data_IF_775776946607
#
_entry.id   IF_775776946607
#
_cell.length_a   1.000
_cell.length_b   1.000
_cell.length_c   1.000
_cell.angle_alpha   90.00
_cell.angle_beta   90.00
_cell.angle_gamma   90.00
#
_symmetry.space_group_name_H-M   'P 1'
#
loop_
_entity.id
_entity.type
_entity.pdbx_description
1 polymer ?
#
# COMPACT_ATOMS: atom_id res chain seq x y z
N UNK A 1 -6.81 0.61 -6.41
CA UNK A 1 -6.39 -0.03 -7.34
C UNK A 1 -6.59 -0.01 -8.49
N UNK A 2 -5.95 -0.25 -9.53
CA UNK A 2 -6.30 -0.56 -10.64
C UNK A 2 -7.46 -0.16 -11.44
N UNK A 3 -7.72 1.97 -11.12
CA UNK A 3 -8.72 2.45 -11.76
C UNK A 3 -7.69 2.45 -13.68
N UNK A 4 -6.85 3.30 -13.22
CA UNK A 4 -6.60 3.56 -14.65
C UNK A 4 -6.39 2.47 -15.95
N UNK A 5 -6.88 2.54 -17.22
CA UNK A 5 -6.77 1.66 -17.91
C UNK A 5 -5.45 0.77 -18.03
N UNK A 6 -5.60 -0.33 -18.54
CA UNK A 6 -4.20 -1.53 -18.28
C UNK A 6 -4.61 -2.57 -18.90
N UNK A 7 -4.15 -3.09 -20.03
CA UNK A 7 -4.10 -3.95 -20.62
C UNK A 7 -3.84 -5.43 -20.48
N UNK A 8 -2.67 -5.41 -19.47
CA UNK A 8 -2.30 -6.96 -18.67
C UNK A 8 -3.15 -6.80 -17.40
N UNK A 9 -4.21 -7.45 -17.20
CA UNK A 9 -5.19 -7.74 -15.80
C UNK A 9 -4.08 -8.37 -14.83
N UNK A 10 -3.38 -9.55 -15.41
CA UNK A 10 -1.96 -9.28 -13.91
C UNK A 10 -1.44 -8.74 -13.64
N UNK A 11 -1.25 -7.72 -14.20
CA UNK A 11 -0.32 -6.01 -13.57
C UNK A 11 -0.58 -5.85 -12.03
N UNK A 12 -1.97 -6.32 -12.24
CA UNK A 12 -3.08 -5.25 -10.98
C UNK A 12 -3.18 -3.81 -11.33
N UNK A 13 -3.57 -3.56 -11.86
CA UNK A 13 -3.69 -2.04 -12.36
C UNK A 13 -1.55 -1.13 -12.40
N UNK A 14 -1.00 -1.74 -12.31
CA UNK A 14 0.66 -1.16 -12.19
C UNK A 14 1.45 -0.90 -13.72
N UNK A 15 0.74 -1.68 -14.81
CA UNK A 15 1.17 -1.20 -15.99
C UNK A 15 -0.47 -0.66 -17.12
N UNK A 16 -0.13 0.57 -16.66
CA UNK A 16 -0.97 1.60 -17.06
C UNK A 16 -1.02 1.46 -18.86
N UNK A 17 -1.70 1.50 -19.73
CA UNK A 17 -1.90 1.88 -20.94
C UNK A 17 -2.42 3.43 -21.36
N UNK A 18 -3.54 3.67 -21.17
CA UNK A 18 -4.36 5.07 -21.10
C UNK A 18 -4.88 5.49 -19.83
N UNK A 19 -3.99 6.69 -19.82
CA UNK A 19 -3.85 7.34 -18.34
C UNK A 19 -5.16 8.08 -18.09
N UNK A 20 -5.85 8.42 -19.55
CA UNK A 20 -7.23 9.05 -19.08
C UNK A 20 -8.31 8.67 -18.94
N UNK A 21 -8.08 7.04 -19.32
CA UNK A 21 -9.18 5.83 -19.33
C UNK A 21 -9.47 5.47 -18.07
N UNK A 22 -10.61 4.90 -17.92
CA UNK A 22 -11.06 3.65 -16.83
C UNK A 22 -11.17 2.65 -17.43
N UNK A 23 -10.36 1.83 -16.58
CA UNK A 23 -10.42 0.65 -17.28
C UNK A 23 -11.75 -0.31 -17.17
N UNK A 24 -12.02 -0.50 -18.90
CA UNK A 24 -13.34 -1.14 -19.17
C UNK A 24 -14.11 -2.15 -18.62
N UNK A 25 -12.65 -3.26 -17.80
CA UNK A 25 -13.16 -4.52 -17.49
C UNK A 25 -14.34 -4.23 -16.39
N UNK A 26 -14.29 -3.34 -15.80
CA UNK A 26 -15.33 -3.44 -14.54
C UNK A 26 -16.54 -2.32 -14.66
N UNK A 27 -16.86 -1.85 -15.94
CA UNK A 27 -17.73 -1.23 -16.20
C UNK A 27 -17.48 0.29 -16.93
N UNK A 28 -18.32 1.36 -17.14
CA UNK A 28 -18.21 2.19 -17.78
C UNK A 28 -17.85 3.86 -16.36
N UNK A 29 -17.07 4.70 -17.33
CA UNK A 29 -16.51 5.77 -16.53
C UNK A 29 -17.75 6.32 -15.82
N UNK A 30 -19.17 6.07 -15.97
CA UNK A 30 -20.59 6.91 -15.21
C UNK A 30 -20.42 5.88 -14.32
N UNK A 31 -20.39 4.53 -14.56
CA UNK A 31 -20.93 3.56 -13.18
C UNK A 31 -19.38 4.11 -12.10
N UNK A 32 -18.24 4.25 -12.26
CA UNK A 32 -17.16 5.07 -11.60
C UNK A 32 -17.31 6.19 -10.64
N UNK A 33 -18.22 7.14 -11.73
CA UNK A 33 -18.57 7.69 -10.65
C UNK A 33 -19.79 7.67 -9.97
N UNK A 34 -20.57 6.92 -10.12
CA UNK A 34 -21.70 6.75 -9.00
C UNK A 34 -21.31 5.76 -8.04
N UNK A 35 -19.91 4.54 -8.32
CA UNK A 35 -19.52 4.07 -7.26
C UNK A 35 -18.42 4.73 -6.21
N UNK A 36 -18.10 6.17 -6.58
CA UNK A 36 -17.41 7.47 -5.58
C UNK A 36 -18.59 8.16 -5.31
N UNK A 37 -19.62 8.13 -6.03
CA UNK A 37 -20.71 9.04 -5.00
C UNK A 37 -21.52 8.48 -3.84
N UNK A 38 -21.37 6.85 -4.17
CA UNK A 38 -22.33 5.62 -3.04
C UNK A 38 -21.57 5.66 -2.24
N UNK A 39 -20.05 5.82 -2.12
CA UNK A 39 -18.97 6.15 -1.31
C UNK A 39 -18.98 7.00 -0.53
N UNK A 40 -18.91 8.52 -0.91
CA UNK A 40 -18.79 9.90 -0.39
C UNK A 40 -20.34 10.11 0.12
N UNK A 41 -21.51 9.04 -0.09
CA UNK A 41 -23.28 9.11 0.64
C UNK A 41 -22.70 8.19 2.15
N UNK A 42 -21.93 7.51 2.16
CA UNK A 42 -21.51 6.59 3.06
C UNK A 42 -20.49 7.44 3.67
N UNK A 43 -19.98 8.50 3.61
CA UNK A 43 -18.79 9.10 4.28
C UNK A 43 -17.58 8.52 4.31
N UNK A 44 -17.66 7.82 3.25
CA UNK A 44 -15.85 7.27 3.02
C UNK A 44 -15.17 7.91 2.26
N UNK A 45 -14.30 8.33 2.40
CA UNK A 45 -13.17 9.56 1.57
C UNK A 45 -12.81 8.19 0.16
N UNK A 46 -12.67 8.44 -1.24
CA UNK A 46 -12.14 7.17 -1.93
C UNK A 46 -10.52 7.99 -2.59
N UNK A 47 -9.67 7.34 -2.21
CA UNK A 47 -8.27 7.63 -3.22
C UNK A 47 -8.08 6.79 -4.24
N UNK A 48 -7.67 7.40 -5.19
CA UNK A 48 -6.99 6.92 -6.58
C UNK A 48 -5.47 6.26 -6.18
N UNK A 49 -5.00 4.96 -6.89
CA UNK A 49 -3.40 4.58 -7.29
C UNK A 49 -2.90 5.33 -7.98
N UNK A 50 -2.18 6.18 -8.73
CA UNK A 50 -1.72 6.74 -9.52
C UNK A 50 -0.38 6.79 -9.66
N UNK A 51 -0.20 6.18 -11.53
CA UNK A 51 0.74 4.86 -11.57
C UNK A 51 1.51 6.05 -12.57
N UNK A 52 2.02 6.80 -11.86
CA UNK A 52 3.07 8.25 -12.88
C UNK A 52 4.49 7.35 -12.74
N UNK A 53 5.24 6.39 -11.92
CA UNK A 53 6.62 5.83 -12.37
C UNK A 53 6.94 5.72 -13.41
N UNK A 54 5.99 4.98 -14.18
CA UNK A 54 6.00 4.15 -15.65
C UNK A 54 5.21 3.84 -16.35
N UNK A 55 4.78 3.57 -17.66
CA UNK A 55 3.73 3.14 -18.67
C UNK A 55 4.29 1.75 -19.02
N UNK A 56 3.41 0.88 -19.50
CA UNK A 56 3.36 -0.34 -20.03
C UNK A 56 4.09 0.06 -21.60
N UNK A 57 5.48 -0.98 -22.16
CA UNK A 57 5.37 -1.10 -23.20
C UNK A 57 4.36 -0.72 -24.49
N UNK A 58 3.28 -1.53 -24.47
CA UNK A 58 2.52 -1.41 -25.68
C UNK A 58 2.44 -0.34 -26.41
N UNK A 59 2.50 -0.64 -27.75
CA UNK A 59 2.78 0.60 -29.14
C UNK A 59 1.55 0.58 -29.60
N UNK A 60 0.68 -0.53 -29.79
CA UNK A 60 -0.67 -0.17 -29.71
C UNK A 60 -1.87 0.49 -29.58
N UNK A 61 -1.80 -0.46 -28.40
CA UNK A 61 -3.08 0.49 -27.01
C UNK A 61 -2.61 1.10 -26.04
N UNK A 62 -1.28 2.18 -26.40
CA UNK A 62 -0.84 2.55 -25.45
C UNK A 62 0.32 3.55 -25.89
N UNK A 63 0.82 4.41 -24.80
CA UNK A 63 1.52 5.59 -25.37
C UNK A 63 2.84 5.42 -26.04
N UNK A 64 3.46 3.81 -25.23
CA UNK A 64 4.78 3.36 -26.17
C UNK A 64 5.52 4.32 -26.78
N UNK A 65 4.74 4.12 -28.20
CA UNK A 65 5.10 4.86 -29.29
C UNK A 65 4.07 5.82 -30.52
N UNK A 66 4.04 6.61 -29.52
CA UNK A 66 2.57 7.34 -29.94
C UNK A 66 3.01 8.32 -30.94
N UNK A 67 4.26 8.84 -31.12
CA UNK A 67 4.81 9.86 -32.71
C UNK A 67 5.23 9.02 -33.34
N UNK A 68 5.54 7.48 -33.47
CA UNK A 68 6.35 6.80 -33.83
C UNK A 68 7.78 6.67 -33.46
N UNK A 69 8.10 7.75 -32.26
CA UNK A 69 9.25 7.52 -31.40
C UNK A 69 8.76 6.79 -30.15
N UNK A 70 9.73 6.35 -29.44
CA UNK A 70 9.78 6.22 -27.84
C UNK A 70 9.81 7.05 -27.21
N UNK A 71 10.66 8.02 -27.43
CA UNK A 71 10.95 9.73 -26.23
C UNK A 71 10.19 10.19 -26.69
N UNK A 72 9.02 10.30 -27.27
CA UNK A 72 7.96 11.36 -26.94
C UNK A 72 7.81 11.65 -25.41
N UNK A 73 7.20 10.77 -24.80
CA UNK A 73 6.82 10.86 -23.32
C UNK A 73 7.77 10.19 -22.27
N UNK A 74 9.14 9.54 -23.20
CA UNK A 74 10.29 8.76 -22.36
C UNK A 74 11.39 8.79 -22.57
N UNK A 75 12.00 8.59 -21.57
CA UNK A 75 13.73 9.21 -21.69
C UNK A 75 14.51 8.16 -23.22
N UNK A 76 15.10 8.83 -23.71
CA UNK A 76 15.98 7.59 -24.50
C UNK A 76 16.64 7.11 -24.46
N UNK A 77 17.02 6.22 -25.10
CA UNK A 77 18.07 4.50 -24.78
C UNK A 77 17.44 4.08 -23.66
N UNK A 78 18.95 3.36 -22.84
CA UNK A 78 18.42 2.55 -21.86
C UNK A 78 17.84 3.71 -20.08
N UNK A 79 17.62 4.96 -20.00
CA UNK A 79 17.16 5.67 -19.39
C UNK A 79 15.89 5.71 -19.49
N UNK A 80 15.05 5.10 -20.46
CA UNK A 80 13.72 5.00 -21.00
C UNK A 80 12.92 4.02 -20.44
N UNK A 81 13.98 2.47 -20.04
CA UNK A 81 13.07 1.86 -19.98
C UNK A 81 13.85 1.00 -18.54
N UNK A 82 12.74 0.39 -17.53
CA UNK A 82 12.68 0.09 -16.41
C UNK A 82 12.98 -1.20 -16.45
N UNK A 83 14.48 -1.68 -15.30
CA UNK A 83 14.94 -2.91 -15.84
C UNK A 83 14.63 -4.39 -15.20
N UNK A 84 13.47 -3.76 -14.11
CA UNK A 84 12.74 -4.76 -13.66
C UNK A 84 11.48 -5.15 -13.60
N UNK A 85 10.85 -4.44 -14.10
CA UNK A 85 9.22 -4.10 -14.43
C UNK A 85 9.20 -4.11 -16.17
N UNK A 86 9.88 -4.39 -17.27
CA UNK A 86 10.29 -4.45 -18.38
C UNK A 86 8.82 -3.23 -18.94
N UNK A 87 8.94 -2.02 -18.79
CA UNK A 87 7.81 -0.68 -19.06
C UNK A 87 9.18 0.37 -19.30
N UNK A 88 8.38 1.42 -19.83
CA UNK A 88 8.73 2.82 -20.17
C UNK A 88 8.68 3.84 -19.00
N UNK A 89 10.40 3.96 -18.57
CA UNK A 89 10.14 5.51 -17.61
C UNK A 89 10.13 6.47 -17.96
N UNK A 90 9.22 7.62 -17.73
CA UNK A 90 8.63 8.62 -18.41
C UNK A 90 10.39 9.82 -18.25
N UNK A 91 10.06 10.55 -19.17
CA UNK A 91 10.84 12.03 -19.13
C UNK A 91 10.04 13.26 -18.90
N UNK A 92 10.36 13.39 -17.21
CA UNK A 92 10.18 14.79 -16.56
C UNK A 92 11.07 16.11 -16.93
N UNK A 93 11.66 16.27 -17.90
CA UNK A 93 12.31 17.18 -18.23
C UNK A 93 11.51 18.05 -19.00
N UNK A 94 10.44 17.10 -19.69
CA UNK A 94 9.83 17.69 -20.87
C UNK A 94 8.08 18.25 -20.26
N UNK A 95 8.32 19.63 -20.60
CA UNK A 95 7.35 20.38 -20.57
C UNK A 95 5.55 19.53 -21.04
N UNK A 96 5.52 18.99 -22.37
CA UNK A 96 4.64 18.16 -22.61
C UNK A 96 4.41 16.84 -22.00
N UNK A 97 5.59 16.35 -20.92
CA UNK A 97 5.11 15.28 -20.11
C UNK A 97 4.82 15.67 -18.43
N UNK A 98 5.04 17.16 -18.07
CA UNK A 98 4.62 17.34 -17.31
C UNK A 98 3.34 17.68 -17.44
N UNK A 99 2.84 18.48 -18.33
CA UNK A 99 1.30 19.01 -18.81
C UNK A 99 0.80 17.65 -18.27
N UNK A 100 1.18 16.56 -19.73
CA UNK A 100 0.04 15.39 -19.44
C UNK A 100 -0.27 14.63 -18.15
N UNK A 101 1.09 14.55 -17.27
CA UNK A 101 0.91 13.78 -15.82
C UNK A 101 0.14 14.82 -14.92
N UNK A 102 0.21 16.40 -14.99
CA UNK A 102 -0.14 17.12 -14.21
C UNK A 102 -2.07 16.97 -14.32
N UNK A 103 -2.21 17.40 -16.08
CA UNK A 103 -3.42 16.83 -15.90
C UNK A 103 -4.49 15.87 -15.76
N UNK A 104 -3.70 15.06 -15.91
CA UNK A 104 -4.02 13.20 -15.50
C UNK A 104 -4.79 13.49 -14.12
N UNK A 105 -3.33 14.17 -13.01
CA UNK A 105 -4.40 14.57 -11.65
C UNK A 105 -5.63 15.06 -11.27
N UNK A 106 -5.66 16.79 -12.12
CA UNK A 106 -6.78 17.54 -12.28
C UNK A 106 -8.03 16.33 -13.49
N UNK A 107 -7.45 15.75 -13.48
CA UNK A 107 -8.70 14.95 -14.40
C UNK A 107 -9.20 13.88 -13.58
N UNK A 108 -8.93 13.56 -12.75
CA UNK A 108 -8.87 12.12 -11.72
C UNK A 108 -9.59 12.71 -10.60
N UNK A 109 -9.29 14.33 -10.29
CA UNK A 109 -9.65 15.01 -9.07
C UNK A 109 -11.18 15.35 -9.81
N UNK A 110 -11.31 16.48 -10.51
CA UNK A 110 -11.63 17.11 -11.15
C UNK A 110 -13.46 16.48 -11.76
N UNK A 111 -13.27 15.21 -12.91
CA UNK A 111 -14.22 14.54 -13.07
C UNK A 111 -14.63 13.42 -12.81
N UNK A 112 -13.80 12.90 -11.89
CA UNK A 112 -14.37 11.72 -11.13
C UNK A 112 -14.53 11.93 -9.25
N UNK A 113 -13.98 13.10 -8.64
CA UNK A 113 -14.07 13.51 -7.35
C UNK A 113 -13.40 12.69 -6.10
N UNK A 114 -12.43 12.25 -6.89
CA UNK A 114 -11.57 11.29 -6.32
C UNK A 114 -10.72 12.52 -5.26
N UNK A 115 -10.83 12.19 -3.46
CA UNK A 115 -10.62 12.71 -2.22
C UNK A 115 -8.97 12.32 -2.54
N UNK A 116 -7.98 12.36 -3.13
CA UNK A 116 -6.54 12.18 -3.18
C UNK A 116 -6.06 11.24 -4.25
N UNK A 117 -4.81 10.48 -3.42
CA UNK A 117 -3.47 9.78 -4.92
C UNK A 117 -3.07 8.93 -3.54
N UNK A 118 -2.91 7.52 -3.97
CA UNK A 118 -1.28 7.00 -3.72
C UNK A 118 -0.40 6.86 -5.09
N UNK A 119 0.68 7.71 -5.03
CA UNK A 119 1.75 7.32 -6.17
C UNK A 119 2.51 6.15 -5.99
N UNK A 120 2.27 5.58 -6.97
CA UNK A 120 2.91 4.19 -6.87
C UNK A 120 4.60 3.90 -7.20
N UNK A 121 5.66 3.32 -7.03
CA UNK A 121 6.62 3.44 -7.31
C UNK A 121 7.69 4.43 -7.05
N UNK A 122 7.44 5.46 -5.78
CA UNK A 122 7.79 6.45 -5.74
C UNK A 122 9.41 6.60 -5.77
N UNK A 123 9.46 5.50 -5.06
CA UNK A 123 11.53 5.13 -5.34
C UNK A 123 12.51 5.19 -6.66
N UNK A 124 10.82 4.39 -7.56
CA UNK A 124 12.07 3.86 -9.09
C UNK A 124 11.67 5.57 -9.34
N UNK A 125 11.00 6.42 -9.19
CA UNK A 125 11.07 7.71 -9.32
C UNK A 125 12.35 8.61 -8.90
N UNK A 126 12.42 8.66 -7.81
CA UNK A 126 12.98 9.18 -7.00
C UNK A 126 14.92 8.85 -7.10
N UNK A 127 15.16 7.94 -7.70
CA UNK A 127 16.31 7.55 -8.19
C UNK A 127 16.88 6.60 -9.29
N UNK A 128 17.65 6.96 -9.99
CA UNK A 128 17.70 6.57 -11.32
C UNK A 128 18.43 5.18 -11.49
N UNK A 129 19.28 4.60 -10.41
CA UNK A 129 18.70 2.91 -10.09
C UNK A 129 17.35 2.00 -10.03
N UNK A 130 16.40 3.39 -9.60
CA UNK A 130 14.98 2.86 -9.17
C UNK A 130 15.17 2.43 -7.70
N UNK A 131 15.90 2.42 -6.76
CA UNK A 131 16.54 1.82 -5.26
C UNK A 131 16.46 0.28 -5.67
N UNK A 132 16.90 0.10 -6.71
CA UNK A 132 17.22 -1.35 -6.66
C UNK A 132 18.67 -1.92 -6.49
N UNK A 133 18.95 -2.53 -5.60
CA UNK A 133 20.28 -3.63 -4.45
C UNK A 133 20.50 -2.62 -4.25
N UNK A 134 20.07 -1.58 -3.64
CA UNK A 134 20.44 0.05 -2.76
C UNK A 134 19.65 -0.53 -1.46
N UNK A 135 20.34 -0.46 -0.39
CA UNK A 135 20.35 -0.37 0.74
C UNK A 135 20.26 1.35 1.03
N UNK A 136 19.24 1.94 2.29
CA UNK A 136 19.16 2.81 2.31
C UNK A 136 19.68 3.09 4.20
N UNK A 137 20.52 3.41 4.58
CA UNK A 137 21.41 3.09 5.62
C UNK A 137 21.95 4.46 6.20
N UNK A 138 22.46 5.34 5.80
CA UNK A 138 22.85 6.95 6.36
C UNK A 138 21.99 7.87 5.42
N UNK A 139 22.22 9.54 5.53
CA UNK A 139 21.24 10.48 4.76
C UNK A 139 22.21 10.46 3.34
N UNK A 140 23.76 9.72 3.48
CA UNK A 140 24.27 10.19 1.57
C UNK A 140 23.96 9.24 0.86
N UNK A 141 23.26 8.32 1.39
CA UNK A 141 22.46 7.08 0.53
C UNK A 141 21.05 8.09 -0.39
N UNK A 142 20.35 9.31 -0.21
CA UNK A 142 19.32 10.01 0.08
C UNK A 142 19.75 11.29 -1.05
N UNK A 143 20.89 11.55 -1.01
CA UNK A 143 21.23 13.04 -1.42
C UNK A 143 22.35 12.75 -2.05
N UNK A 144 22.63 12.13 -2.95
CA UNK A 144 23.86 11.80 -4.34
C UNK A 144 23.13 12.35 -5.79
N UNK A 145 24.14 11.99 -6.79
CA UNK A 145 24.39 11.99 -7.98
C UNK A 145 22.97 11.13 -8.41
N UNK A 146 22.63 9.99 -8.24
CA UNK A 146 21.71 8.80 -7.98
C UNK A 146 20.15 9.99 -7.82
N UNK A 147 19.94 10.97 -7.03
CA UNK A 147 18.78 11.38 -7.41
C UNK A 147 18.26 11.62 -8.64
N UNK A 148 16.93 11.79 -9.01
CA UNK A 148 16.24 12.28 -10.29
C UNK A 148 16.08 13.28 -9.70
N UNK A 149 16.05 14.33 -9.84
CA UNK A 149 15.94 16.16 -9.42
C UNK A 149 14.57 16.24 -10.32
N UNK A 150 14.55 15.87 -11.58
CA UNK A 150 13.42 15.87 -12.59
C UNK A 150 12.19 14.90 -11.86
N UNK A 151 12.27 14.14 -11.38
CA UNK A 151 11.11 13.15 -10.84
C UNK A 151 10.71 13.98 -9.94
N UNK A 152 11.51 14.13 -8.72
CA UNK A 152 11.43 15.06 -7.89
C UNK A 152 10.61 16.55 -7.80
N UNK A 153 10.91 17.07 -8.90
CA UNK A 153 10.12 18.42 -9.23
C UNK A 153 8.85 17.61 -9.41
N UNK A 154 8.90 16.93 -10.71
CA UNK A 154 7.47 16.75 -10.68
C UNK A 154 6.67 16.57 -9.96
N UNK A 155 6.97 15.74 -8.21
CA UNK A 155 6.16 15.35 -7.44
C UNK A 155 5.84 16.46 -6.51
N UNK A 156 6.58 17.49 -6.44
CA UNK A 156 6.43 18.67 -5.46
C UNK A 156 5.14 19.12 -6.66
N UNK A 157 5.50 19.55 -7.57
CA UNK A 157 4.88 20.36 -8.65
C UNK A 157 3.15 19.63 -8.39
N UNK A 158 3.27 18.24 -8.64
CA UNK A 158 1.91 17.82 -8.14
C UNK A 158 1.36 17.26 -7.26
N UNK A 159 1.86 17.73 -6.01
CA UNK A 159 1.64 17.79 -4.64
C UNK A 159 0.82 18.89 -4.68
N UNK A 160 1.69 20.25 -5.01
CA UNK A 160 1.21 21.36 -4.90
C UNK A 160 -0.56 21.73 -5.66
N UNK A 161 -0.26 20.91 -7.02
CA UNK A 161 -1.59 20.84 -7.78
C UNK A 161 -2.73 20.32 -7.28
N UNK A 162 -2.16 19.27 -6.50
CA UNK A 162 -3.76 18.42 -5.80
C UNK A 162 -4.17 19.52 -4.47
N UNK A 163 -3.14 20.43 -3.99
CA UNK A 163 -3.37 20.82 -2.45
C UNK A 163 -4.65 22.41 -3.27
N UNK A 164 -3.70 22.76 -4.38
CA UNK A 164 -4.32 23.77 -5.17
C UNK A 164 -5.80 23.35 -4.98
N UNK A 165 -6.08 22.35 -6.15
CA UNK A 165 -6.98 21.84 -6.63
C UNK A 165 -8.43 21.61 -5.61
N UNK A 166 -7.79 20.95 -4.69
CA UNK A 166 -8.42 20.38 -3.21
C UNK A 166 -7.62 20.28 -2.62
N UNK A 167 -7.91 21.41 -1.43
CA UNK A 167 -7.26 21.41 -0.38
C UNK A 167 -7.18 20.21 0.78
N UNK A 168 -7.99 19.16 1.29
CA UNK A 168 -8.17 18.47 1.89
C UNK A 168 -7.83 16.97 1.21
N UNK A 169 -7.58 17.15 -0.06
CA UNK A 169 -6.96 15.78 -1.10
C UNK A 169 -5.91 15.56 -0.15
N UNK A 170 -5.86 14.15 -0.15
CA UNK A 170 -4.58 13.22 0.29
C UNK A 170 -4.09 12.93 -0.38
N UNK A 171 -2.84 12.93 -0.73
CA UNK A 171 -1.44 12.29 -1.15
C UNK A 171 -0.53 11.10 -0.14
N UNK A 172 -0.07 10.24 -0.73
CA UNK A 172 0.62 9.02 -0.25
C UNK A 172 1.49 8.50 -1.24
N UNK A 173 2.84 8.60 -0.69
CA UNK A 173 3.95 8.30 -1.35
C UNK A 173 4.06 6.84 -1.12
N UNK A 174 4.18 5.97 -2.12
CA UNK A 174 4.96 4.48 -1.75
C UNK A 174 6.12 4.75 -2.11
N UNK A 175 6.70 4.74 -0.84
CA UNK A 175 8.35 4.79 -1.01
C UNK A 175 9.00 4.13 -0.17
N UNK A 176 9.54 2.93 -0.77
CA UNK A 176 10.80 2.14 0.50
C UNK A 176 11.62 2.56 0.81
N UNK A 177 12.53 3.53 0.44
CA UNK A 177 13.55 4.17 0.64
C UNK A 177 13.86 4.76 2.08
N UNK A 178 12.97 5.39 2.70
CA UNK A 178 12.87 6.38 3.68
C UNK A 178 13.27 7.86 3.56
N UNK A 179 12.89 8.17 2.32
CA UNK A 179 13.71 9.57 1.38
C UNK A 179 12.82 11.06 3.02
N UNK A 180 14.12 11.61 3.14
CA UNK A 180 13.68 12.94 4.44
C UNK A 180 13.38 13.61 3.53
N UNK A 181 11.78 14.00 4.15
CA UNK A 181 10.93 15.34 3.67
C UNK A 181 9.80 14.80 2.69
N UNK A 182 10.04 13.48 2.40
CA UNK A 182 9.24 13.09 1.61
C UNK A 182 7.70 13.72 2.12
N UNK A 183 7.07 13.51 3.04
CA UNK A 183 5.49 14.03 3.55
C UNK A 183 6.07 15.31 4.80
N UNK A 184 6.39 16.14 3.69
CA UNK A 184 7.06 17.59 4.23
C UNK A 184 6.16 18.23 3.40
N UNK A 185 5.48 19.62 4.21
CA UNK A 185 4.55 20.55 2.98
C UNK A 185 5.91 21.06 2.14
N UNK A 186 5.16 21.94 1.42
CA UNK A 186 6.22 22.23 0.01
C UNK A 186 6.86 23.94 0.45
N UNK A 187 6.30 24.48 1.43
CA UNK A 187 6.79 25.42 2.18
C UNK A 187 7.62 25.52 2.80
N UNK A 188 7.60 24.09 3.18
CA UNK A 188 8.59 23.84 4.57
C UNK A 188 9.70 22.76 3.76
N UNK A 189 10.03 23.04 2.32
CA UNK A 189 11.32 22.39 2.06
C UNK A 189 11.10 20.82 1.83
N UNK A 190 9.69 20.16 1.60
CA UNK A 190 9.50 18.91 1.71
C UNK A 190 8.95 19.08 0.07
N UNK A 191 8.77 17.72 -0.24
CA UNK A 191 7.91 17.17 -1.61
C UNK A 191 6.57 17.23 -1.91
N UNK A 192 6.08 17.33 -0.76
CA UNK A 192 4.50 17.55 -0.31
C UNK A 192 3.26 16.70 -0.32
N UNK A 193 4.06 15.46 0.02
CA UNK A 193 3.29 13.90 0.42
C UNK A 193 2.95 14.18 1.93
N UNK A 194 1.30 14.23 2.32
CA UNK A 194 0.77 14.16 3.60
C UNK A 194 0.97 12.48 4.25
N UNK A 195 1.22 11.82 3.55
CA UNK A 195 1.60 10.62 4.46
C UNK A 195 3.06 9.77 3.16
N UNK A 196 3.51 8.75 3.86
CA UNK A 196 4.51 7.79 3.17
C UNK A 196 3.95 6.82 3.39
N UNK A 197 4.34 5.50 2.98
CA UNK A 197 3.86 3.80 3.39
C UNK A 197 4.97 3.35 3.99
N UNK A 198 4.50 2.51 5.13
CA UNK A 198 5.63 1.93 5.87
C UNK A 198 5.65 0.47 5.46
N UNK A 199 6.58 0.48 4.58
CA UNK A 199 6.83 -0.71 3.56
C UNK A 199 7.53 -1.95 4.17
N UNK A 200 8.94 -1.20 5.47
CA UNK A 200 9.12 -2.40 5.83
C UNK A 200 8.44 -3.27 7.47
N UNK A 201 7.18 -2.82 7.54
CA UNK A 201 6.72 -3.27 8.81
C UNK A 201 6.13 -4.46 8.08
N UNK A 202 5.50 -4.65 7.08
CA UNK A 202 4.78 -5.97 6.32
C UNK A 202 5.99 -6.94 6.66
N UNK A 203 7.12 -6.74 5.62
CA UNK A 203 8.21 -7.64 5.61
C UNK A 203 8.87 -7.66 7.24
N UNK A 204 8.92 -6.86 8.04
CA UNK A 204 9.36 -7.53 9.44
C UNK A 204 8.85 -8.56 9.93
N UNK A 205 6.82 -8.74 9.36
CA UNK A 205 5.93 -9.59 10.38
C UNK A 205 6.41 -11.13 9.49
N UNK A 206 6.29 -10.97 8.18
CA UNK A 206 6.58 -11.72 6.77
C UNK A 206 7.84 -12.86 7.62
N UNK A 207 9.15 -12.01 7.54
CA UNK A 207 9.68 -12.76 8.00
C UNK A 207 10.20 -13.15 9.56
N UNK A 208 9.54 -12.63 10.29
CA UNK A 208 9.28 -12.78 11.95
C UNK A 208 8.46 -14.20 11.84
N UNK A 209 6.94 -14.14 11.00
CA UNK A 209 6.33 -15.80 10.76
C UNK A 209 7.06 -16.46 10.51
N UNK A 210 7.88 -16.73 9.56
CA UNK A 210 8.62 -17.43 8.43
C UNK A 210 9.44 -18.30 9.17
N UNK A 211 10.38 -17.07 9.61
CA UNK A 211 11.98 -17.19 10.23
C UNK A 211 12.18 -17.90 11.65
N UNK A 212 11.68 -17.13 12.67
CA UNK A 212 11.48 -17.53 13.99
C UNK A 212 10.39 -17.96 14.60
N UNK A 213 10.61 -19.07 15.74
CA UNK A 213 9.77 -20.05 16.46
C UNK A 213 9.27 -18.34 17.55
N UNK A 214 7.54 -18.42 18.05
CA UNK A 214 7.49 -17.54 18.86
C UNK A 214 8.35 -17.56 20.61
N UNK A 215 8.70 -18.57 20.74
CA UNK A 215 9.95 -18.14 21.45
C UNK A 215 10.87 -17.07 21.37
N UNK A 216 11.31 -17.40 20.12
CA UNK A 216 12.70 -16.20 19.80
C UNK A 216 12.10 -14.61 19.03
N UNK A 217 10.95 -14.44 19.13
CA UNK A 217 10.31 -12.92 19.18
C UNK A 217 11.04 -12.49 20.05
N UNK A 218 11.55 -11.16 19.63
CA UNK A 218 12.39 -10.13 20.40
C UNK A 218 11.40 -8.68 20.34
N UNK A 219 10.40 -8.69 22.00
CA UNK A 219 9.45 -7.94 22.14
C UNK A 219 10.59 -6.12 22.06
N UNK A 220 11.72 -6.24 21.96
CA UNK A 220 12.57 -4.52 21.66
C UNK A 220 12.18 -4.95 19.97
N UNK A 221 13.06 -5.45 19.34
CA UNK A 221 12.95 -5.40 18.07
C UNK A 221 12.01 -5.21 17.75
N UNK A 222 10.58 -6.00 17.88
CA UNK A 222 9.35 -5.57 17.42
C UNK A 222 8.77 -4.26 17.70
N UNK A 223 8.92 -3.77 18.75
CA UNK A 223 8.80 -2.15 19.09
C UNK A 223 9.46 -1.44 18.17
N UNK A 224 10.75 -1.50 18.24
CA UNK A 224 11.41 -0.41 17.06
C UNK A 224 10.81 -0.79 15.74
N UNK A 225 10.82 -1.85 15.36
CA UNK A 225 10.51 -2.15 13.57
C UNK A 225 8.89 -1.32 13.42
N UNK A 226 8.27 -1.45 14.67
CA UNK A 226 6.98 -0.57 14.71
C UNK A 226 6.86 0.75 14.49
N UNK A 227 7.69 1.19 15.37
CA UNK A 227 8.12 2.72 15.83
C UNK A 227 9.25 3.37 15.52
N UNK A 228 9.94 2.58 14.64
CA UNK A 228 11.44 3.28 14.16
C UNK A 228 10.47 4.30 12.80
N UNK A 229 10.19 5.46 12.84
CA UNK A 229 9.88 6.48 12.15
C UNK A 229 10.14 7.83 12.37
N UNK A 230 9.93 9.16 11.01
CA UNK A 230 10.45 9.74 11.23
C UNK A 230 9.44 10.50 12.22
N UNK A 231 9.63 11.56 13.10
CA UNK A 231 8.06 12.01 14.07
C UNK A 231 7.36 13.47 13.37
N UNK A 232 8.44 13.94 12.45
CA UNK A 232 7.73 14.97 11.72
C UNK A 232 6.98 14.73 10.49
N UNK A 233 7.18 13.76 10.13
CA UNK A 233 6.41 12.59 9.30
C UNK A 233 5.08 11.78 9.04
N UNK A 234 4.17 11.88 8.94
CA UNK A 234 3.30 10.88 8.67
C UNK A 234 3.08 9.46 7.98
N UNK A 235 2.86 8.75 8.70
CA UNK A 235 3.02 7.33 7.65
C UNK A 235 2.36 6.22 8.18
N UNK A 236 1.49 5.59 6.65
CA UNK A 236 0.22 4.63 6.84
C UNK A 236 1.16 3.29 7.01
N UNK A 237 0.83 2.45 8.08
CA UNK A 237 1.10 1.24 8.93
C UNK A 237 0.36 0.39 8.48
N UNK A 238 0.73 -0.98 7.73
CA UNK A 238 0.03 -1.72 7.68
C UNK A 238 0.43 -3.13 7.85
N UNK A 239 -0.21 -4.54 8.22
CA UNK A 239 0.99 -5.91 8.82
C UNK A 239 0.82 -6.54 7.54
N UNK A 240 0.13 -6.29 6.54
CA UNK A 240 0.09 -7.06 4.96
C UNK A 240 -0.75 -6.40 4.21
N UNK A 241 -0.39 -6.44 2.68
CA UNK A 241 -0.38 -5.40 2.21
C UNK A 241 -1.05 -6.42 0.74
N UNK A 242 -1.82 -6.37 -0.81
CA UNK A 242 -1.51 -6.82 -1.77
C UNK A 242 -0.35 -7.48 -2.07
N UNK A 243 0.78 -6.82 -1.81
CA UNK A 243 2.02 -7.75 -2.28
C UNK A 243 2.74 -9.23 -1.68
N UNK A 244 2.04 -9.44 -0.56
CA UNK A 244 2.06 -10.20 0.60
C UNK A 244 0.89 -11.35 0.20
N UNK A 245 -0.02 -10.80 -0.40
CA UNK A 245 -1.53 -11.57 -0.83
C UNK A 245 -1.59 -11.84 -2.28
N UNK A 246 -0.53 -11.68 -3.10
CA UNK A 246 -0.18 -12.27 -4.39
C UNK A 246 0.26 -13.50 -4.47
N UNK A 247 0.46 -14.10 -5.61
CA UNK A 247 0.91 -15.25 -5.42
C UNK A 247 2.35 -14.98 -5.55
N UNK A 248 3.51 -16.27 -5.37
CA UNK A 248 4.76 -16.11 -4.17
C UNK A 248 4.95 -15.79 -3.08
N UNK A 249 3.61 -15.09 -2.43
CA UNK A 249 3.87 -15.15 -0.75
C UNK A 249 2.40 -15.73 -0.57
N UNK A 250 1.93 -15.07 1.00
CA UNK A 250 1.25 -15.85 2.12
C UNK A 250 0.01 -15.00 2.69
N UNK A 251 -0.66 -14.61 2.71
CA UNK A 251 -1.43 -13.70 4.07
C UNK A 251 -0.88 -13.92 5.29
N UNK A 252 -0.85 -13.36 6.08
CA UNK A 252 -0.57 -14.01 7.74
C UNK A 252 -1.15 -14.83 8.05
N UNK A 253 -2.63 -15.07 7.90
CA UNK A 253 -3.64 -15.81 8.23
C UNK A 253 -2.96 -17.18 8.17
N UNK A 254 -2.69 -17.34 6.41
CA UNK A 254 -2.66 -17.99 5.84
C UNK A 254 -1.43 -19.19 5.94
N UNK A 255 -0.18 -18.39 6.51
CA UNK A 255 0.89 -18.39 7.07
C UNK A 255 1.13 -19.03 8.29
N UNK A 256 0.16 -18.66 9.17
CA UNK A 256 0.16 -18.95 10.35
C UNK A 256 -0.91 -20.50 10.53
N UNK A 257 -1.61 -20.92 9.79
CA UNK A 257 -2.47 -21.94 10.18
C UNK A 257 -2.63 -22.67 8.84
N UNK A 258 -2.43 -22.28 7.76
CA UNK A 258 -1.84 -23.28 6.56
C UNK A 258 -3.27 -24.24 5.87
N UNK A 259 -3.02 -25.35 5.79
CA UNK A 259 -4.22 -26.14 5.38
C UNK A 259 -5.05 -26.37 6.46
N UNK A 260 -4.99 -26.36 7.81
CA UNK A 260 -6.17 -26.27 8.76
C UNK A 260 -6.99 -25.35 8.84
N UNK A 261 -6.31 -23.84 8.34
CA UNK A 261 -7.70 -23.59 7.70
C UNK A 261 -8.91 -23.65 6.90
N UNK A 262 -8.66 -25.10 6.50
CA UNK A 262 -9.97 -26.04 5.44
C UNK A 262 -10.86 -26.71 6.13
N UNK A 263 -10.00 -27.07 7.34
CA UNK A 263 -10.44 -28.17 8.10
C UNK A 263 -10.82 -28.11 9.67
N UNK A 264 -10.39 -26.86 9.91
CA UNK A 264 -10.59 -26.15 11.34
C UNK A 264 -11.49 -24.54 11.62
N UNK A 265 -11.68 -24.45 10.51
CA UNK A 265 -12.37 -23.10 10.60
C UNK A 265 -13.76 -23.10 11.01
N UNK A 266 -14.80 -24.29 11.60
CA UNK A 266 -15.86 -24.48 12.00
C UNK A 266 -15.70 -24.30 13.54
N UNK A 267 -17.03 -23.25 14.08
CA UNK A 267 -16.68 -22.90 15.56
C UNK A 267 -16.86 -24.81 16.55
N UNK A 268 -17.10 -25.78 15.92
CA UNK A 268 -17.45 -27.33 16.38
C UNK A 268 -16.41 -28.04 15.99
N UNK A 269 -15.03 -27.51 15.57
CA UNK A 269 -13.65 -28.36 15.07
C UNK A 269 -12.49 -27.29 15.73
N UNK A 270 -12.36 -27.59 17.30
CA UNK A 270 -11.39 -26.95 18.16
C UNK A 270 -9.95 -27.77 17.54
N UNK A 271 -9.07 -26.42 17.46
CA UNK A 271 -7.42 -26.47 16.68
C UNK A 271 -6.78 -26.13 17.14
N UNK A 272 -5.65 -26.32 18.35
CA UNK A 272 -4.51 -25.26 18.74
C UNK A 272 -3.55 -24.16 17.86
N UNK A 273 -3.64 -24.50 16.17
CA UNK A 273 -2.81 -24.48 15.43
C UNK A 273 -3.94 -23.31 15.02
N UNK A 274 -4.99 -23.53 14.68
CA UNK A 274 -6.00 -22.69 14.49
C UNK A 274 -6.08 -21.13 15.37
N UNK A 275 -6.60 -21.69 16.60
CA UNK A 275 -6.63 -21.19 17.80
C UNK A 275 -5.34 -20.11 18.16
N UNK A 276 -4.28 -20.07 18.13
CA UNK A 276 -3.30 -19.45 17.77
C UNK A 276 -2.70 -18.69 16.81
N UNK A 277 -2.84 -18.95 15.68
CA UNK A 277 -3.38 -18.19 14.53
C UNK A 277 -3.82 -17.05 14.62
N UNK A 278 -5.56 -17.19 15.23
CA UNK A 278 -6.78 -16.03 14.82
C UNK A 278 -5.99 -14.98 16.05
N UNK A 279 -5.33 -15.79 17.02
CA UNK A 279 -4.69 -14.56 18.13
C UNK A 279 -3.90 -13.97 17.35
N UNK A 280 -2.80 -14.17 17.21
CA UNK A 280 -1.72 -13.48 16.64
C UNK A 280 -1.96 -12.95 15.43
N UNK A 281 -3.12 -13.34 14.57
CA UNK A 281 -3.30 -12.29 13.41
C UNK A 281 -3.99 -11.15 13.60
N UNK A 282 -4.71 -11.66 14.88
CA UNK A 282 -5.56 -9.72 15.47
C UNK A 282 -4.47 -9.08 16.72
N UNK A 283 -3.47 -9.76 17.39
CA UNK A 283 -2.69 -9.26 18.33
C UNK A 283 -1.51 -8.21 16.92
N UNK A 284 -1.48 -8.95 16.14
CA UNK A 284 -0.54 -8.32 15.13
C UNK A 284 -1.28 -6.94 13.72
N UNK A 285 -2.34 -7.21 14.14
CA UNK A 285 -3.07 -6.34 13.39
C UNK A 285 -2.99 -5.08 14.26
N UNK A 286 -3.25 -5.08 15.48
CA UNK A 286 -3.42 -4.09 16.58
C UNK A 286 -2.86 -3.74 17.22
N UNK A 287 -1.48 -4.00 16.95
CA UNK A 287 -0.10 -3.47 17.41
C UNK A 287 0.33 -2.75 16.30
N UNK A 288 0.04 -3.22 14.92
CA UNK A 288 0.86 -2.71 13.76
C UNK A 288 -0.10 -1.38 13.79
N UNK A 289 -1.59 -1.32 13.68
CA UNK A 289 -2.53 0.17 14.13
C UNK A 289 -2.06 1.31 14.68
N UNK A 290 -2.23 0.06 16.16
CA UNK A 290 -2.15 1.35 17.45
C UNK A 290 -0.48 1.64 17.64
N UNK A 291 0.23 0.95 16.90
CA UNK A 291 2.15 1.85 16.54
C UNK A 291 1.82 2.56 15.64
N UNK A 292 1.15 2.57 14.84
CA UNK A 292 1.10 3.28 13.33
C UNK A 292 1.53 4.87 13.47
N UNK A 293 2.33 5.46 12.75
CA UNK A 293 2.54 6.98 12.62
C UNK A 293 1.42 7.99 11.62
N UNK A 294 0.00 7.63 11.46
CA UNK A 294 -0.39 8.34 11.19
C UNK A 294 -1.90 8.11 10.38
N UNK A 295 -2.01 6.66 10.05
CA UNK A 295 -3.00 6.13 9.26
C UNK A 295 -2.39 4.58 9.27
N UNK A 296 -3.84 3.98 9.22
CA UNK A 296 -3.88 2.25 9.18
C UNK A 296 -4.49 1.98 7.67
N UNK A 297 -3.37 0.73 6.80
CA UNK A 297 -4.14 0.15 6.05
C UNK A 297 -4.60 -0.97 6.13
N UNK A 298 -5.47 -1.39 5.50
CA UNK A 298 -5.52 -2.80 5.49
C UNK A 298 -6.21 -3.21 3.79
N UNK A 299 -5.53 -4.79 3.14
CA UNK A 299 -5.91 -4.98 1.86
C UNK A 299 -7.21 -5.75 2.41
N UNK A 300 -8.16 -5.54 1.24
CA UNK A 300 -9.68 -6.17 1.17
C UNK A 300 -9.67 -8.28 1.43
N UNK A 301 -9.78 -8.74 2.34
CA UNK A 301 -10.37 -9.59 2.74
C UNK A 301 -9.22 -9.97 4.05
N UNK A 302 -8.27 -9.23 4.16
CA UNK A 302 -7.19 -10.05 5.12
C UNK A 302 -7.96 -9.04 6.72
N UNK A 303 -8.93 -8.61 6.43
CA UNK A 303 -9.55 -8.17 8.11
C UNK A 303 -10.20 -9.03 8.48
N UNK A 304 -10.88 -10.39 7.64
CA UNK A 304 -11.45 -11.59 8.07
C UNK A 304 -10.30 -12.82 8.39
N UNK A 305 -8.90 -12.32 7.75
CA UNK A 305 -8.42 -13.59 7.39
C UNK A 305 -8.33 -14.53 6.14
N UNK A 306 -9.00 -13.88 5.30
CA UNK A 306 -9.72 -13.99 3.94
C UNK A 306 -8.08 -15.62 3.34
N UNK A 307 -8.56 -16.63 3.28
CA UNK A 307 -7.59 -18.09 3.09
C UNK A 307 -6.86 -17.33 1.32
N UNK A 308 -6.20 -18.88 1.55
CA UNK A 308 -5.37 -18.47 0.38
C UNK A 308 -4.36 -17.43 0.19
N UNK A 309 -4.04 -17.29 -1.27
CA UNK A 309 -3.57 -16.07 -2.27
C UNK A 309 -4.57 -15.54 -3.19
N UNK A 310 -3.55 -14.47 -4.06
CA UNK A 310 -4.45 -14.15 -4.82
C UNK A 310 -3.59 -14.45 -6.28
N UNK A 311 -3.85 -15.03 -7.24
CA UNK A 311 -3.36 -15.30 -8.22
C UNK A 311 -4.10 -14.66 -9.58
N UNK A 312 -3.61 -14.04 -9.97
CA UNK A 312 -4.52 -13.27 -11.67
C UNK A 312 -4.03 -14.50 -12.89
N UNK A 313 -4.93 -14.32 -13.67
CA UNK A 313 -5.04 -15.26 -14.86
C UNK A 313 -4.07 -14.92 -15.57
N UNK A 314 -2.91 -16.02 -15.62
CA UNK A 314 -1.68 -15.89 -16.89
C UNK A 314 -1.12 -17.95 -17.05
N UNK A 315 -0.54 -17.60 -17.87
CA UNK A 315 0.33 -18.66 -18.77
C UNK A 315 0.14 -20.19 -17.81
N UNK A 316 1.04 -19.71 -16.38
CA UNK A 316 1.86 -20.89 -15.31
C UNK A 316 0.69 -20.86 -14.36
N UNK A 317 -0.95 -20.65 -14.69
CA UNK A 317 -1.80 -20.75 -13.56
C UNK A 317 -3.01 -21.49 -14.73
N UNK A 318 -3.06 -21.52 -16.26
CA UNK A 318 -3.64 -21.93 -16.83
C UNK A 318 -5.06 -21.35 -17.23
N UNK A 319 -4.30 -19.88 -16.91
CA UNK A 319 -5.69 -18.85 -17.26
C UNK A 319 -6.82 -18.45 -15.89
N UNK A 320 -6.47 -19.55 -14.94
CA UNK A 320 -7.65 -19.81 -13.95
C UNK A 320 -8.03 -18.11 -13.45
N UNK A 321 -9.01 -18.17 -13.20
CA UNK A 321 -9.53 -17.02 -12.34
C UNK A 321 -9.93 -17.43 -10.73
N UNK A 322 -10.14 -18.47 -10.21
CA UNK A 322 -10.07 -19.65 -9.01
C UNK A 322 -9.17 -18.67 -7.82
N UNK A 323 -8.19 -17.79 -8.15
CA UNK A 323 -7.97 -17.20 -7.07
C UNK A 323 -8.14 -15.60 -6.67
N UNK A 324 -8.21 -15.11 -8.19
CA UNK A 324 -8.80 -13.66 -8.42
C UNK A 324 -10.13 -13.03 -8.11
N UNK A 325 -10.44 -13.68 -6.63
CA UNK A 325 -11.16 -13.32 -6.55
C UNK A 325 -11.50 -13.54 -4.58
N UNK A 326 -12.40 -12.54 -4.23
CA UNK A 326 -12.96 -12.70 -2.41
C UNK A 326 -13.92 -13.27 -2.17
N UNK A 327 -13.67 -14.63 -0.82
CA UNK A 327 -14.82 -15.06 -0.30
C UNK A 327 -15.88 -14.50 0.46
N UNK A 328 -16.68 -13.40 0.13
CA UNK A 328 -17.25 -12.93 1.11
C UNK A 328 -17.95 -13.60 1.67
N UNK A 329 -18.71 -14.55 1.75
CA UNK A 329 -19.65 -15.77 2.14
C UNK A 329 -19.24 -16.09 3.40
N UNK A 330 -17.94 -16.48 3.75
CA UNK A 330 -17.06 -17.00 5.16
C UNK A 330 -17.33 -15.98 5.79
N UNK A 331 -17.13 -14.54 5.45
CA UNK A 331 -16.69 -13.41 6.54
C UNK A 331 -17.71 -12.97 7.44
N UNK A 332 -19.25 -13.96 7.29
CA UNK A 332 -20.44 -13.61 7.89
C UNK A 332 -20.83 -14.68 8.06
N UNK A 333 -20.36 -16.33 7.56
CA UNK A 333 -21.19 -17.18 8.63
C UNK A 333 -20.72 -17.72 9.88
N UNK A 334 -22.41 -17.56 10.86
CA UNK A 334 -21.84 -17.79 11.85
C UNK A 334 -21.90 -18.98 12.50
N UNK A 335 -21.45 -20.50 11.07
CA UNK A 335 -21.01 -21.09 11.40
C UNK A 335 -19.34 -21.72 11.71
N UNK A 336 -18.53 -20.55 11.25
CA UNK A 336 -17.20 -20.59 10.91
C UNK A 336 -16.64 -19.40 11.56
N UNK A 337 -15.37 -19.79 12.06
CA UNK A 337 -14.21 -18.89 12.80
C UNK A 337 -14.05 -17.65 12.22
N UNK A 338 -14.22 -16.89 10.63
CA UNK A 338 -13.50 -16.18 10.06
C UNK A 338 -14.30 -14.64 10.50
N UNK A 339 -15.66 -14.69 10.85
CA UNK A 339 -16.57 -13.83 11.50
C UNK A 339 -15.96 -13.47 12.76
N UNK A 340 -15.37 -13.98 13.68
CA UNK A 340 -14.55 -13.47 14.26
C UNK A 340 -13.30 -12.38 14.26
N UNK A 341 -12.68 -12.48 13.33
CA UNK A 341 -11.37 -11.62 13.07
C UNK A 341 -12.11 -10.84 12.30
N UNK A 342 -13.49 -10.39 12.02
CA UNK A 342 -13.97 -9.56 11.10
C UNK A 342 -14.62 -8.29 12.12
N UNK A 343 -15.03 -9.09 12.95
CA UNK A 343 -15.90 -8.63 14.34
C UNK A 343 -14.62 -8.01 15.26
N UNK A 344 -13.54 -8.53 15.47
CA UNK A 344 -12.31 -7.84 15.97
C UNK A 344 -11.97 -7.17 15.14
N UNK A 345 -11.80 -6.97 14.03
CA UNK A 345 -11.23 -5.84 12.96
C UNK A 345 -12.44 -4.38 12.96
N UNK A 346 -13.71 -5.08 13.15
CA UNK A 346 -14.54 -4.03 12.88
C UNK A 346 -14.50 -3.21 14.65
N UNK A 347 -14.31 -3.94 15.27
CA UNK A 347 -14.23 -2.81 16.73
C UNK A 347 -12.80 -2.85 17.06
N UNK A 348 -11.65 -2.68 16.43
CA UNK A 348 -10.51 -2.27 16.48
C UNK A 348 -10.53 -1.11 15.91
N UNK A 349 -11.30 -0.93 14.10
CA UNK A 349 -11.76 0.60 14.24
C UNK A 349 -11.86 1.17 14.58
N UNK A 350 -13.48 0.72 15.23
CA UNK A 350 -14.06 1.48 16.30
C UNK A 350 -12.93 2.29 17.35
N UNK A 351 -12.56 1.81 18.10
CA UNK A 351 -11.78 1.82 19.13
C UNK A 351 -10.93 3.21 18.44
N UNK A 352 -9.91 2.93 17.37
CA UNK A 352 -9.01 3.60 16.62
C UNK A 352 -9.71 5.38 16.70
N UNK A 353 -10.77 5.07 15.51
CA UNK A 353 -11.31 6.03 14.99
C UNK A 353 -12.29 7.14 16.16
N UNK A 354 -12.52 6.55 17.02
CA UNK A 354 -13.40 7.12 18.09
C UNK A 354 -12.95 7.63 19.27
N UNK A 355 -11.67 7.22 19.46
CA UNK A 355 -10.77 7.74 20.25
C UNK A 355 -9.35 8.56 19.44
N UNK A 356 -9.79 8.80 18.07
CA UNK A 356 -8.48 9.38 17.80
C UNK A 356 -7.12 9.27 17.95
N UNK A 357 -6.55 7.34 17.96
CA UNK A 357 -5.48 7.18 18.43
C UNK A 357 -4.32 7.66 17.54
N UNK A 358 -4.83 7.85 15.85
CA UNK A 358 -3.86 7.98 14.94
C UNK A 358 -3.08 9.12 15.01
N UNK A 359 -4.19 10.85 15.39
CA UNK A 359 -3.90 11.96 15.63
C UNK A 359 -2.50 12.11 16.80
N UNK A 360 -2.21 11.23 17.82
CA UNK A 360 -1.47 10.88 18.57
C UNK A 360 -0.20 10.75 18.13
N UNK A 361 0.80 11.60 17.70
CA UNK A 361 2.18 10.77 17.72
C UNK A 361 3.10 9.96 18.59
N UNK A 362 2.88 10.31 19.78
CA UNK A 362 3.66 9.43 20.67
C UNK A 362 3.35 8.11 20.90
N UNK A 363 4.50 7.30 20.96
CA UNK A 363 3.83 5.85 21.24
C UNK A 363 4.93 5.38 22.48
N UNK A 364 4.60 5.66 23.48
CA UNK A 364 5.51 5.45 24.70
C UNK A 364 5.59 4.05 25.55
N UNK A 365 6.83 3.41 25.46
CA UNK A 365 7.12 2.19 25.71
C UNK A 365 6.88 2.15 27.11
N UNK A 366 6.05 1.32 28.25
CA UNK A 366 6.04 0.93 29.15
C UNK A 366 7.39 0.06 29.76
N UNK A 367 6.75 -1.56 29.24
CA UNK A 367 8.06 -2.40 29.79
C UNK A 367 7.71 -3.27 27.79
N UNK A 368 9.58 -4.14 27.83
CA UNK A 368 9.50 -4.79 26.81
C UNK A 368 10.20 -6.33 27.69
N UNK A 369 9.36 -6.96 28.30
CA UNK A 369 9.73 -8.22 29.01
C UNK A 369 10.17 -9.30 28.00
N UNK A 370 11.25 -9.73 28.13
CA UNK A 370 11.73 -10.61 26.69
C UNK A 370 11.25 -12.43 27.26
N UNK A 371 11.69 -12.61 28.34
CA UNK A 371 11.69 -13.33 29.18
C UNK A 371 9.99 -14.02 29.19
N UNK A 372 9.18 -13.32 29.68
CA UNK A 372 7.36 -13.26 29.42
C UNK A 372 6.61 -13.29 28.15
N UNK A 373 7.87 -12.77 27.26
CA UNK A 373 7.02 -12.30 25.81
C UNK A 373 5.94 -11.15 26.10
N UNK A 374 6.06 -9.99 27.30
CA UNK A 374 5.03 -8.94 27.40
C UNK A 374 5.64 -7.56 26.57
N UNK A 375 4.95 -7.15 26.45
CA UNK A 375 4.84 -5.24 25.10
C UNK A 375 3.74 -4.80 25.94
N UNK A 376 4.40 -3.57 26.71
CA UNK A 376 3.38 -2.60 26.90
C UNK A 376 3.33 -1.08 26.79
N UNK A 377 3.07 -0.65 26.15
CA UNK A 377 3.01 1.21 25.54
C UNK A 377 1.98 1.85 25.95
N UNK A 378 1.79 3.00 26.19
CA UNK A 378 1.29 3.94 25.68
C UNK A 378 0.65 4.51 24.68
N UNK A 379 -0.52 4.88 24.29
CA UNK A 379 -0.85 5.59 23.21
C UNK A 379 -2.20 6.48 23.47
N UNK A 380 -1.56 7.63 23.38
CA UNK A 380 -2.68 8.90 24.59
C UNK A 380 -3.03 8.40 25.67
N UNK A 381 -4.15 8.13 25.72
CA UNK A 381 -4.85 7.58 27.38
C UNK A 381 -4.90 5.77 27.31
N UNK A 382 -4.75 5.78 26.71
CA UNK A 382 -4.68 3.92 26.52
C UNK A 382 -3.44 3.31 26.58
N UNK A 383 -3.40 2.22 27.30
CA UNK A 383 -2.46 1.37 27.87
C UNK A 383 -2.88 -0.13 26.94
N UNK A 384 -2.06 -0.05 25.91
CA UNK A 384 -1.89 -1.44 25.49
C UNK A 384 -0.94 -2.55 26.12
N UNK A 385 -1.01 -3.71 26.22
CA UNK A 385 -0.92 -4.82 26.73
C UNK A 385 -0.56 -5.82 25.79
N UNK A 386 -0.05 -6.46 25.13
CA UNK A 386 0.42 -7.81 24.53
C UNK A 386 1.22 -8.50 25.11
#
# INVERSE_FOLDING_TARGET
MAIPEHPYYGSFGYHVSNFFAVSSRFGTPEELKQLIDEAHGMGISVIMDLVHSHSVKNEVEGIGKYDGTRYQFFHDGAKGEHPAWDSYCFNYDKNEVLHFLLSNIKFWLDVFNFDGFRFDGVTSMLYHNHGLEKAFTNYNDYFDANVHIEAAVYLTLANKLIKQLKPNALSIAEDMSGMPGLAIPVEDGGIGFDYRMSMGVPDYWIKTIKEKRDEDWDMGDLFYNLTSKRMDEKVISYAESHDQALVGDKTIIFRLIDKEMYFSMRKDQPNMIVDRGMALHKMIRLITATTSGGGYLNFMGNEFGHPEWIDFPREGNGWSYKHARRIWSISNDDELKFHWLNDFDRTMIHLISENKLLTVPEVNLVTENKPDKVLAYHRGLFLFVF
#
